data_IF_019132452946
#
_entry.id   IF_019132452946
#
_cell.length_a   1.000
_cell.length_b   1.000
_cell.length_c   1.000
_cell.angle_alpha   90.00
_cell.angle_beta   90.00
_cell.angle_gamma   90.00
#
_symmetry.space_group_name_H-M   'P 1'
#
loop_
_entity.id
_entity.type
_entity.pdbx_description
1 polymer ?
#
# COMPACT_ATOMS: atom_id res chain seq x y z
N UNK A 1 5.13 1.65 -15.86
CA UNK A 1 6.27 1.59 -16.78
C UNK A 1 6.23 0.78 -17.21
N UNK A 2 7.30 0.39 -18.42
CA UNK A 2 6.79 -0.06 -19.40
C UNK A 2 7.92 -0.94 -20.08
N UNK A 3 7.78 -1.99 -20.84
CA UNK A 3 8.48 -3.42 -20.69
C UNK A 3 8.01 -4.31 -21.83
N UNK A 4 8.74 -4.69 -22.46
CA UNK A 4 8.75 -5.79 -23.21
C UNK A 4 9.57 -7.18 -23.08
N UNK A 5 9.12 -8.12 -23.53
CA UNK A 5 9.20 -9.77 -23.28
C UNK A 5 9.66 -10.13 -24.45
N UNK A 6 11.01 -11.43 -24.28
CA UNK A 6 10.73 -12.10 -24.99
C UNK A 6 10.87 -13.59 -24.71
N UNK A 7 10.27 -14.49 -25.01
CA UNK A 7 10.36 -15.53 -24.08
C UNK A 7 10.62 -16.51 -25.28
N UNK A 8 11.41 -17.61 -24.67
CA UNK A 8 11.68 -19.30 -25.48
C UNK A 8 10.34 -20.10 -25.77
N UNK A 9 10.47 -20.72 -26.57
CA UNK A 9 9.48 -21.82 -26.08
C UNK A 9 9.45 -22.76 -25.03
N UNK A 10 8.37 -22.98 -24.35
CA UNK A 10 9.01 -23.77 -23.03
C UNK A 10 9.01 -22.83 -21.69
N UNK A 11 9.18 -21.66 -21.89
CA UNK A 11 9.83 -20.73 -20.89
C UNK A 11 8.23 -20.57 -19.54
N UNK A 12 8.52 -21.06 -18.54
CA UNK A 12 7.96 -20.99 -17.53
C UNK A 12 7.90 -20.13 -16.19
N UNK A 13 7.55 -19.31 -15.96
CA UNK A 13 7.75 -18.36 -14.63
C UNK A 13 6.81 -18.76 -13.12
N UNK A 14 7.45 -18.93 -12.12
CA UNK A 14 6.34 -19.59 -10.89
C UNK A 14 5.37 -18.69 -10.63
N UNK A 15 4.43 -19.57 -9.59
CA UNK A 15 3.81 -18.32 -9.06
C UNK A 15 4.62 -17.38 -8.22
N UNK A 16 4.20 -16.09 -8.49
CA UNK A 16 4.62 -14.61 -7.86
C UNK A 16 3.39 -13.73 -8.07
N UNK A 17 3.84 -12.86 -7.55
CA UNK A 17 2.83 -11.26 -7.41
C UNK A 17 3.34 -10.43 -8.08
N UNK A 18 3.34 -9.51 -8.72
CA UNK A 18 3.91 -8.17 -9.59
C UNK A 18 4.40 -6.88 -8.25
N UNK A 19 5.24 -7.20 -8.18
CA UNK A 19 6.14 -6.21 -7.11
C UNK A 19 5.79 -4.54 -7.17
N UNK A 20 5.76 -4.20 -5.55
CA UNK A 20 5.42 -2.75 -5.49
C UNK A 20 3.72 -2.62 -5.64
N UNK A 21 2.99 -3.78 -5.51
CA UNK A 21 1.42 -3.48 -5.28
C UNK A 21 1.32 -3.18 -6.91
N UNK A 22 1.84 -3.14 -7.82
CA UNK A 22 0.92 -3.20 -9.43
C UNK A 22 0.21 -3.84 -10.21
N UNK A 23 -0.76 -3.61 -10.87
CA UNK A 23 -1.42 -3.74 -11.53
C UNK A 23 -0.71 -4.06 -13.01
N UNK A 24 -0.85 -4.91 -13.76
CA UNK A 24 -0.33 -5.06 -14.62
C UNK A 24 -1.16 -5.40 -16.07
N UNK A 25 -0.60 -5.12 -17.20
CA UNK A 25 -0.88 -5.38 -18.46
C UNK A 25 0.01 -6.06 -19.70
N UNK A 26 -0.23 -7.10 -20.72
CA UNK A 26 0.07 -7.59 -21.25
C UNK A 26 -0.34 -7.80 -22.53
N UNK A 27 0.80 -7.53 -23.48
CA UNK A 27 -0.29 -7.58 -24.60
C UNK A 27 0.82 -8.45 -25.58
N UNK A 28 0.05 -9.56 -26.39
CA UNK A 28 0.96 -10.43 -27.38
C UNK A 28 1.17 -9.86 -28.70
N UNK A 29 2.16 -9.68 -29.13
CA UNK A 29 2.32 -9.65 -30.34
C UNK A 29 2.88 -10.38 -31.57
N UNK A 30 3.48 -11.71 -30.97
CA UNK A 30 3.49 -13.20 -31.66
C UNK A 30 3.55 -14.03 -30.48
N UNK A 31 3.50 -15.43 -31.12
CA UNK A 31 3.47 -16.42 -30.46
C UNK A 31 2.24 -16.43 -29.15
N UNK A 32 2.34 -17.60 -28.17
CA UNK A 32 1.27 -17.47 -27.01
C UNK A 32 1.55 -17.77 -25.94
N UNK A 33 0.89 -16.59 -24.92
CA UNK A 33 1.12 -17.58 -23.38
C UNK A 33 0.04 -17.95 -22.61
N UNK A 34 0.44 -18.70 -21.72
CA UNK A 34 -0.99 -19.23 -20.52
C UNK A 34 -0.68 -17.89 -20.19
N UNK A 35 -1.55 -17.56 -19.09
CA UNK A 35 -1.47 -16.50 -17.43
C UNK A 35 -2.30 -17.16 -17.08
N UNK A 36 -1.94 -17.60 -16.09
CA UNK A 36 -2.87 -18.68 -14.79
C UNK A 36 -3.02 -17.82 -13.85
N UNK A 37 -4.01 -17.23 -13.67
CA UNK A 37 -4.12 -16.49 -12.37
C UNK A 37 -5.29 -17.20 -11.30
N UNK A 38 -4.44 -16.93 -9.67
CA UNK A 38 -4.90 -17.48 -9.10
C UNK A 38 -6.41 -16.63 -8.17
N UNK A 39 -7.60 -16.95 -8.13
CA UNK A 39 -8.92 -16.87 -7.28
C UNK A 39 -8.85 -16.86 -5.84
N UNK A 40 -9.26 -16.26 -4.73
CA UNK A 40 -9.75 -16.90 -3.36
C UNK A 40 -10.58 -17.85 -3.51
N UNK A 41 -10.67 -18.50 -2.94
CA UNK A 41 -11.57 -19.85 -2.70
C UNK A 41 -12.69 -19.56 -1.90
N UNK A 42 -13.76 -19.78 -2.65
CA UNK A 42 -15.38 -19.36 -2.39
C UNK A 42 -15.65 -18.09 -2.44
N UNK A 43 -16.91 -18.06 -2.66
CA UNK A 43 -17.18 -17.14 -3.27
C UNK A 43 -17.29 -15.46 -2.48
N UNK A 44 -15.62 -15.35 -2.79
CA UNK A 44 -15.03 -14.05 -2.06
C UNK A 44 -14.91 -13.13 -3.24
N UNK A 45 -16.26 -12.20 -3.80
CA UNK A 45 -16.31 -11.33 -4.63
C UNK A 45 -15.00 -9.98 -4.77
N UNK A 46 -14.48 -9.77 -3.31
CA UNK A 46 -13.90 -8.90 -3.59
C UNK A 46 -12.33 -9.01 -3.13
N UNK A 47 -11.38 -10.24 -3.13
CA UNK A 47 -10.71 -10.33 -2.89
C UNK A 47 -9.62 -10.29 -2.04
N UNK A 48 -10.56 -9.97 -0.85
CA UNK A 48 -10.71 -9.52 0.22
C UNK A 48 -9.47 -11.18 0.75
N UNK A 49 -9.37 -12.01 0.61
CA UNK A 49 -8.73 -13.55 1.51
C UNK A 49 -6.85 -12.70 0.53
N UNK A 50 -7.19 -12.56 -0.10
CA UNK A 50 -5.59 -12.02 -0.75
C UNK A 50 -5.17 -11.37 0.26
N UNK A 51 -6.05 -10.39 1.19
CA UNK A 51 -5.44 -9.48 2.09
C UNK A 51 -4.60 -9.81 3.39
N UNK A 52 -5.24 -11.51 3.19
CA UNK A 52 -4.74 -12.14 4.62
C UNK A 52 -3.18 -12.76 4.48
N UNK A 53 -2.38 -12.11 5.57
CA UNK A 53 -0.84 -13.16 5.83
C UNK A 53 -0.81 -14.38 5.17
N UNK A 54 -1.53 -14.93 5.47
CA UNK A 54 -1.58 -16.64 5.74
C UNK A 54 -1.37 -16.85 4.53
N UNK A 55 -2.21 -16.16 2.99
CA UNK A 55 -2.65 -16.41 2.02
C UNK A 55 -0.99 -16.58 1.07
N UNK A 56 0.22 -15.97 1.95
CA UNK A 56 1.47 -16.53 1.36
C UNK A 56 2.52 -17.06 2.56
N UNK A 57 1.76 -17.37 3.48
CA UNK A 57 2.45 -18.18 4.51
C UNK A 57 2.55 -19.58 4.36
N UNK A 58 3.70 -20.03 4.53
CA UNK A 58 3.10 -21.85 5.09
C UNK A 58 3.73 -22.61 3.86
N UNK A 59 4.82 -22.38 3.26
CA UNK A 59 5.63 -22.93 2.14
C UNK A 59 4.72 -22.65 1.17
N UNK A 60 4.26 -22.13 0.25
CA UNK A 60 4.01 -21.79 -1.08
C UNK A 60 4.82 -22.64 -1.95
N UNK A 61 4.34 -23.95 -2.82
CA UNK A 61 5.21 -24.23 -3.56
C UNK A 61 4.99 -23.34 -4.69
N UNK A 62 5.64 -22.63 -5.20
CA UNK A 62 5.80 -21.61 -6.25
C UNK A 62 5.59 -22.34 -7.51
N UNK A 63 5.86 -23.74 -7.36
CA UNK A 63 5.65 -24.25 -9.15
C UNK A 63 4.85 -25.32 -8.92
N UNK A 64 4.12 -25.76 -7.92
CA UNK A 64 2.76 -26.64 -7.82
C UNK A 64 1.59 -25.56 -7.82
N UNK A 65 0.62 -25.96 -8.22
CA UNK A 65 -0.49 -25.46 -8.44
C UNK A 65 -1.49 -24.66 -7.25
N UNK A 66 -1.05 -25.20 -6.09
CA UNK A 66 -1.94 -24.75 -4.60
C UNK A 66 -3.23 -25.19 -4.72
N UNK A 67 -3.69 -25.88 -5.39
CA UNK A 67 -5.39 -25.87 -5.21
C UNK A 67 -6.02 -25.64 -3.57
N UNK A 68 -5.51 -26.12 -2.28
CA UNK A 68 -5.36 -25.94 -1.65
C UNK A 68 -5.72 -24.59 -0.84
N UNK A 69 -5.07 -23.45 -1.88
CA UNK A 69 -5.09 -22.36 -1.02
C UNK A 69 -6.22 -21.41 -1.87
N UNK A 70 -6.23 -21.27 -3.24
CA UNK A 70 -6.70 -20.76 -4.65
C UNK A 70 -7.58 -21.99 -5.67
N UNK A 71 -8.48 -21.11 -6.11
CA UNK A 71 -8.80 -21.14 -7.31
C UNK A 71 -7.95 -21.09 -8.76
N UNK A 72 -7.89 -21.93 -9.67
CA UNK A 72 -7.02 -20.97 -10.64
C UNK A 72 -7.93 -20.63 -12.32
N UNK A 73 -7.65 -19.72 -12.82
CA UNK A 73 -8.20 -19.51 -14.09
C UNK A 73 -7.01 -19.31 -15.06
N UNK A 74 -6.92 -19.97 -16.36
CA UNK A 74 -6.00 -19.75 -17.12
C UNK A 74 -6.43 -19.30 -18.38
N UNK A 75 -6.05 -18.43 -18.62
CA UNK A 75 -6.29 -17.11 -19.92
C UNK A 75 -5.23 -17.68 -20.74
N UNK A 76 -5.33 -18.06 -21.71
CA UNK A 76 -4.70 -18.32 -23.20
C UNK A 76 -4.49 -16.85 -24.01
N UNK A 77 -3.57 -16.49 -24.06
CA UNK A 77 -3.43 -15.29 -24.73
C UNK A 77 -2.66 -14.81 -25.98
N UNK A 78 -3.68 -14.86 -27.08
CA UNK A 78 -2.65 -14.84 -28.58
C UNK A 78 -2.24 -13.46 -29.00
N UNK A 79 -1.99 -13.56 -30.25
CA UNK A 79 -1.12 -12.31 -30.85
C UNK A 79 -2.60 -11.07 -30.97
N UNK A 80 -2.69 -10.13 -31.05
CA UNK A 80 -3.72 -9.07 -30.58
C UNK A 80 -4.50 -8.97 -29.31
N UNK A 81 -4.42 -10.14 -28.49
CA UNK A 81 -5.01 -10.17 -27.38
C UNK A 81 -4.48 -8.95 -26.12
N UNK A 82 -4.94 -8.32 -25.28
CA UNK A 82 -4.68 -7.96 -24.00
C UNK A 82 -5.17 -7.92 -22.94
N UNK A 83 -4.61 -8.69 -21.82
CA UNK A 83 -4.51 -9.40 -20.32
C UNK A 83 -4.55 -7.81 -19.60
N UNK A 84 -5.23 -7.15 -18.59
CA UNK A 84 -5.41 -6.41 -17.54
C UNK A 84 -5.20 -7.09 -16.34
N UNK A 85 -4.14 -7.14 -15.68
CA UNK A 85 -4.47 -8.23 -14.37
C UNK A 85 -4.35 -7.22 -12.68
N UNK A 86 -5.32 -7.07 -12.25
CA UNK A 86 -5.59 -6.27 -11.14
C UNK A 86 -3.72 -6.39 -10.35
N UNK A 87 -3.75 -5.95 -9.10
CA UNK A 87 -2.48 -5.46 -7.64
C UNK A 87 -2.78 -6.89 -7.22
N UNK A 88 -1.86 -7.44 -6.74
CA UNK A 88 -1.70 -8.32 -5.28
C UNK A 88 -2.27 -9.97 -6.04
N UNK A 89 -2.12 -9.89 -7.03
CA UNK A 89 -3.18 -11.17 -7.99
C UNK A 89 -1.69 -12.26 -8.09
N UNK A 90 -2.00 -13.89 -7.08
CA UNK A 90 -0.93 -14.29 -7.48
C UNK A 90 -0.86 -15.27 -9.00
N UNK A 91 0.02 -15.53 -9.73
CA UNK A 91 -0.01 -15.76 -10.93
C UNK A 91 1.00 -16.63 -11.92
N UNK A 92 0.63 -17.35 -12.47
CA UNK A 92 2.30 -17.96 -13.04
C UNK A 92 1.77 -18.23 -14.92
N UNK A 93 3.26 -18.26 -15.47
CA UNK A 93 3.22 -18.13 -16.76
C UNK A 93 4.18 -19.05 -17.49
N UNK A 94 3.42 -19.43 -18.60
CA UNK A 94 3.90 -20.59 -19.73
C UNK A 94 3.95 -20.25 -21.08
N UNK A 95 5.05 -20.35 -21.54
CA UNK A 95 5.27 -19.65 -23.00
C UNK A 95 5.08 -20.79 -23.67
N UNK A 96 4.08 -20.75 -24.75
CA UNK A 96 4.56 -21.65 -25.78
C UNK A 96 4.76 -20.89 -27.17
N UNK A 97 5.66 -21.70 -27.73
CA UNK A 97 6.49 -21.15 -28.71
C UNK A 97 7.14 -20.32 -28.67
N UNK A 98 7.86 -19.52 -29.04
CA UNK A 98 8.90 -17.98 -29.05
C UNK A 98 8.03 -16.91 -29.22
N UNK A 99 7.39 -16.09 -28.02
CA UNK A 99 6.63 -15.17 -27.61
C UNK A 99 7.63 -13.73 -27.58
N UNK A 100 6.83 -12.99 -28.34
CA UNK A 100 7.09 -11.43 -27.56
C UNK A 100 6.10 -11.00 -27.34
N UNK A 101 6.21 -9.85 -26.62
CA UNK A 101 4.76 -9.69 -25.37
C UNK A 101 5.46 -7.94 -25.15
N UNK A 102 4.02 -7.58 -25.51
CA UNK A 102 4.75 -5.76 -24.56
C UNK A 102 3.60 -5.65 -23.19
N UNK A 103 4.77 -5.43 -22.42
CA UNK A 103 3.40 -4.78 -21.57
C UNK A 103 4.08 -3.64 -20.51
N UNK A 104 3.72 -3.31 -19.14
CA UNK A 104 3.47 -2.91 -18.18
C UNK A 104 3.02 -2.87 -17.01
N UNK A 105 3.48 -1.63 -15.77
CA UNK A 105 3.11 -1.59 -14.34
C UNK A 105 1.74 -0.57 -14.77
N UNK A 106 1.15 -0.33 -13.91
CA UNK A 106 0.43 0.86 -13.32
C UNK A 106 -0.24 0.67 -12.16
N UNK A 107 -0.51 1.77 -11.30
CA UNK A 107 -1.63 1.65 -10.45
C UNK A 107 -3.21 2.33 -10.71
N UNK A 108 -4.12 2.05 -10.31
CA UNK A 108 -5.09 2.28 -10.82
C UNK A 108 -6.29 2.71 -9.52
N UNK A 109 -6.47 3.73 -8.93
CA UNK A 109 -7.61 4.36 -8.04
C UNK A 109 -8.61 3.60 -8.03
N UNK A 110 -9.22 2.26 -8.90
CA UNK A 110 -10.27 1.73 -8.59
C UNK A 110 -9.95 0.26 -7.47
N UNK A 111 -8.44 0.21 -7.56
CA UNK A 111 -8.15 -1.00 -6.91
C UNK A 111 -7.03 -0.76 -5.83
N UNK A 112 -6.76 0.52 -5.46
CA UNK A 112 -6.03 1.11 -4.44
C UNK A 112 -5.91 0.27 -3.37
N UNK A 113 -6.75 -0.85 -2.91
CA UNK A 113 -6.60 -1.08 -1.69
C UNK A 113 -5.73 -2.51 -1.70
N UNK A 114 -6.26 -3.21 -3.06
CA UNK A 114 -5.15 -3.90 -3.28
C UNK A 114 -3.68 -3.87 -3.90
N UNK A 115 -3.70 -2.52 -3.77
CA UNK A 115 -2.49 -2.35 -4.28
C UNK A 115 -1.60 -2.26 -2.77
N UNK A 116 -2.31 -1.38 -1.71
CA UNK A 116 -2.00 -1.57 -0.27
C UNK A 116 -1.05 -2.95 0.02
N UNK A 117 -2.26 -4.06 -0.23
CA UNK A 117 -1.82 -5.28 0.25
C UNK A 117 -0.75 -5.73 -0.93
N UNK A 118 -0.78 -5.52 -1.99
CA UNK A 118 0.81 -6.26 -2.68
C UNK A 118 1.77 -5.22 -1.92
N UNK A 119 2.01 -4.10 -1.90
CA UNK A 119 3.14 -3.26 -1.07
C UNK A 119 3.72 -3.99 -0.09
N UNK A 120 2.50 -4.27 1.20
CA UNK A 120 2.96 -4.49 2.43
C UNK A 120 3.07 -6.42 2.08
N UNK A 121 2.67 -7.20 1.31
CA UNK A 121 2.77 -8.78 0.58
C UNK A 121 4.39 -8.74 0.38
N UNK A 122 4.72 -7.97 -0.87
CA UNK A 122 6.02 -8.06 -1.44
C UNK A 122 7.09 -7.49 -0.75
N UNK A 123 6.90 -6.54 0.14
CA UNK A 123 7.95 -6.07 1.17
C UNK A 123 8.61 -7.07 2.01
N UNK A 124 7.52 -7.87 2.89
CA UNK A 124 7.44 -9.14 3.75
C UNK A 124 8.26 -10.52 2.98
N UNK A 125 7.73 -10.69 1.90
CA UNK A 125 8.30 -11.37 1.10
C UNK A 125 9.06 -11.42 -0.48
N UNK A 126 9.76 -10.85 -0.17
CA UNK A 126 10.55 -10.33 -1.80
C UNK A 126 10.77 -11.35 -2.35
N UNK A 127 12.16 -12.01 -1.20
CA UNK A 127 12.61 -13.36 -1.93
C UNK A 127 11.99 -14.38 -2.42
N UNK A 128 11.09 -14.77 -2.32
CA UNK A 128 9.68 -15.32 -2.74
C UNK A 128 8.81 -15.25 -3.70
N UNK A 129 8.13 -13.99 -2.96
CA UNK A 129 6.70 -13.78 -3.90
C UNK A 129 6.94 -12.33 -4.94
N UNK A 130 7.99 -12.20 -5.07
CA UNK A 130 8.25 -11.20 -6.58
C UNK A 130 9.76 -11.65 -7.24
N UNK A 131 9.76 -10.98 -8.19
CA UNK A 131 11.21 -11.27 -9.26
C UNK A 131 12.09 -9.84 -9.06
N UNK A 132 11.25 -8.66 -8.68
CA UNK A 132 11.88 -7.32 -8.56
C UNK A 132 11.33 -6.43 -7.33
N UNK A 133 11.88 -5.02 -7.75
CA UNK A 133 11.39 -4.25 -6.95
C UNK A 133 11.68 -2.77 -7.86
N UNK A 134 10.72 -1.94 -7.74
CA UNK A 134 10.73 -0.53 -8.85
C UNK A 134 10.76 0.65 -7.57
N UNK A 135 12.03 1.21 -7.57
CA UNK A 135 12.41 2.08 -6.11
C UNK A 135 11.66 3.45 -6.69
N UNK A 136 11.29 4.01 -8.69
CA UNK A 136 10.20 4.66 -8.72
C UNK A 136 8.99 4.48 -7.88
N UNK A 137 8.38 3.43 -7.86
CA UNK A 137 7.27 3.46 -7.16
C UNK A 137 6.61 4.28 -5.99
N UNK A 138 7.13 4.68 -5.42
CA UNK A 138 7.16 4.75 -4.14
C UNK A 138 6.91 6.62 -4.37
N UNK A 139 7.89 7.04 -5.17
CA UNK A 139 7.72 8.59 -6.29
C UNK A 139 6.27 8.63 -6.36
N UNK A 140 5.75 7.35 -7.21
CA UNK A 140 4.54 7.28 -7.67
C UNK A 140 3.22 7.79 -6.83
N UNK A 141 3.30 6.80 -6.33
CA UNK A 141 2.15 6.41 -4.78
C UNK A 141 2.06 8.08 -4.14
N UNK A 142 3.79 8.27 -3.84
CA UNK A 142 3.62 10.03 -3.07
C UNK A 142 2.99 10.69 -4.36
N UNK A 143 2.66 10.99 -5.27
CA UNK A 143 2.07 11.72 -6.51
C UNK A 143 0.56 11.33 -6.55
N UNK A 144 0.47 10.39 -5.96
CA UNK A 144 -0.98 9.91 -6.03
C UNK A 144 -1.28 10.78 -5.25
N UNK A 145 -1.23 10.65 -3.78
CA UNK A 145 -1.90 11.42 -3.01
C UNK A 145 -1.87 12.75 -2.85
N UNK A 146 -0.58 13.15 -3.23
CA UNK A 146 -0.52 14.50 -3.84
C UNK A 146 -1.89 15.21 -5.11
N UNK A 147 -1.99 14.29 -5.88
CA UNK A 147 -3.21 14.63 -6.72
C UNK A 147 -4.64 14.46 -5.91
N UNK A 148 -4.75 13.01 -5.34
CA UNK A 148 -5.92 13.11 -4.24
C UNK A 148 -6.04 14.70 -3.47
N UNK A 149 -5.12 14.56 -2.97
CA UNK A 149 -4.69 16.33 -1.83
C UNK A 149 -5.56 17.44 -2.57
N UNK A 150 -4.84 17.68 -3.83
CA UNK A 150 -4.99 19.20 -4.74
C UNK A 150 -6.68 19.02 -4.88
N UNK A 151 -7.11 17.70 -5.54
CA UNK A 151 -8.41 17.59 -5.80
C UNK A 151 -9.24 17.55 -5.34
N UNK A 152 -8.87 17.06 -4.05
CA UNK A 152 -10.42 16.97 -3.46
C UNK A 152 -10.71 17.71 -1.84
N UNK A 153 -9.17 18.15 -1.50
CA UNK A 153 -9.12 19.20 -0.37
C UNK A 153 -9.03 20.62 -0.99
N UNK A 154 -8.18 20.45 -2.03
CA UNK A 154 -7.76 21.82 -2.00
C UNK A 154 -9.08 22.70 -3.38
N UNK A 155 -9.75 22.02 -4.01
CA UNK A 155 -11.05 21.81 -5.25
C UNK A 155 -9.97 22.44 -6.25
N UNK A 156 -8.37 21.80 -6.63
CA UNK A 156 -7.79 22.29 -7.83
C UNK A 156 -9.10 21.71 -9.39
N UNK A 157 -9.15 22.56 -10.10
CA UNK A 157 -10.19 22.49 -11.38
C UNK A 157 -9.06 21.37 -12.02
N UNK A 158 -9.91 20.31 -12.62
CA UNK A 158 -8.93 19.16 -13.53
C UNK A 158 -9.88 18.74 -14.93
N UNK A 159 -9.24 18.60 -15.60
CA UNK A 159 -10.38 18.27 -17.25
C UNK A 159 -11.21 16.99 -16.80
N UNK A 160 -12.17 16.84 -17.44
CA UNK A 160 -12.93 15.25 -17.33
C UNK A 160 -12.26 13.76 -17.74
N UNK A 161 -11.06 14.34 -18.48
CA UNK A 161 -10.27 12.92 -18.19
C UNK A 161 -9.50 12.30 -17.11
N UNK A 162 -9.24 13.54 -16.11
CA UNK A 162 -7.95 13.73 -15.35
C UNK A 162 -8.96 13.13 -13.66
N UNK A 163 -10.27 14.16 -13.70
CA UNK A 163 -11.17 14.01 -12.85
C UNK A 163 -11.62 11.75 -12.65
N UNK A 164 -11.64 11.66 -13.68
CA UNK A 164 -12.06 10.15 -14.06
C UNK A 164 -11.17 9.39 -13.57
N UNK A 165 -9.73 9.63 -12.77
CA UNK A 165 -8.76 9.25 -11.86
C UNK A 165 -9.30 9.61 -10.52
N UNK A 166 -10.02 10.53 -9.93
CA UNK A 166 -10.48 10.20 -8.64
C UNK A 166 -10.83 9.00 -8.36
N UNK A 167 -11.56 9.38 -7.02
CA UNK A 167 -12.37 8.55 -6.01
C UNK A 167 -13.74 8.82 -6.48
N UNK A 168 -14.70 7.78 -6.33
CA UNK A 168 -16.22 8.25 -6.94
C UNK A 168 -16.51 8.22 -5.38
N UNK A 169 -17.02 9.44 -4.72
CA UNK A 169 -17.58 9.71 -3.75
C UNK A 169 -19.27 9.14 -3.22
N UNK A 170 -19.32 9.25 -4.10
CA UNK A 170 -20.81 8.28 -4.50
C UNK A 170 -21.13 6.66 -3.79
N UNK A 171 -19.31 6.25 -4.55
CA UNK A 171 -19.50 4.68 -3.73
C UNK A 171 -18.90 4.59 -2.23
N UNK A 172 -20.18 3.61 -1.16
CA UNK A 172 -19.61 3.91 0.00
C UNK A 172 -18.44 2.83 0.57
N UNK A 173 -18.08 2.55 -0.68
CA UNK A 173 -16.40 2.21 -0.18
C UNK A 173 -15.46 2.63 -0.73
N UNK A 174 -15.58 3.83 -1.18
CA UNK A 174 -14.78 4.98 -1.26
C UNK A 174 -13.80 5.43 -0.20
N UNK A 175 -14.65 5.59 1.13
CA UNK A 175 -13.95 6.24 2.15
C UNK A 175 -12.81 5.33 2.74
N UNK A 176 -13.05 3.79 2.82
CA UNK A 176 -12.04 2.90 3.24
C UNK A 176 -10.93 2.82 2.47
N UNK A 177 -11.16 2.88 0.64
CA UNK A 177 -10.25 2.78 0.09
C UNK A 177 -9.26 3.99 0.48
N UNK A 178 -9.73 4.89 0.71
CA UNK A 178 -9.30 6.04 0.68
C UNK A 178 -8.78 6.04 2.38
N UNK A 179 -8.81 5.50 3.04
CA UNK A 179 -8.56 5.14 4.43
C UNK A 179 -6.99 4.06 4.34
N UNK A 180 -7.19 3.44 3.93
CA UNK A 180 -5.98 2.14 3.13
C UNK A 180 -5.09 2.84 2.78
N UNK A 181 -5.22 3.78 1.64
CA UNK A 181 -4.23 4.18 0.65
C UNK A 181 -3.68 5.33 1.55
N UNK A 182 -3.74 6.38 2.24
CA UNK A 182 -3.47 6.85 3.32
C UNK A 182 -2.62 6.16 4.77
N UNK A 183 -3.05 5.59 4.84
CA UNK A 183 -2.65 4.33 5.83
C UNK A 183 -1.47 3.82 5.10
N UNK A 184 -1.24 3.08 3.72
CA UNK A 184 -0.03 2.91 3.20
C UNK A 184 0.67 4.13 2.97
N UNK A 185 0.60 5.27 2.76
CA UNK A 185 1.52 6.44 2.71
C UNK A 185 1.71 6.42 4.18
N UNK A 186 1.50 7.07 5.07
CA UNK A 186 2.18 6.72 6.41
C UNK A 186 3.09 5.47 6.95
N UNK A 187 3.04 4.42 6.18
CA UNK A 187 3.83 3.46 6.35
C UNK A 187 4.65 3.63 5.11
N UNK A 188 4.69 4.33 4.24
CA UNK A 188 5.57 3.94 2.81
C UNK A 188 6.92 4.12 3.25
N UNK A 189 7.33 4.81 4.04
CA UNK A 189 8.70 5.31 4.14
C UNK A 189 9.67 3.90 4.91
N UNK A 190 8.48 3.36 5.92
CA UNK A 190 8.81 1.62 6.71
C UNK A 190 8.79 0.80 5.35
N UNK A 191 8.03 1.00 4.78
CA UNK A 191 7.61 -0.33 3.27
C UNK A 191 8.48 0.39 2.32
N UNK A 192 9.44 0.49 2.33
CA UNK A 192 10.82 1.07 1.22
C UNK A 192 12.08 0.26 1.62
N UNK A 193 12.70 -0.59 0.79
CA UNK A 193 13.79 -1.26 0.84
C UNK A 193 14.91 -0.50 1.32
N UNK A 194 14.78 0.92 0.04
CA UNK A 194 16.16 1.63 0.28
C UNK A 194 16.17 2.57 2.09
N UNK A 195 15.50 2.06 3.07
CA UNK A 195 15.33 2.34 4.15
C UNK A 195 16.59 1.53 5.00
N UNK A 196 16.67 0.43 4.23
CA UNK A 196 17.39 -0.51 4.79
C UNK A 196 18.55 -1.40 4.27
N UNK A 197 19.09 -0.63 3.09
CA UNK A 197 19.76 -1.15 2.27
C UNK A 197 21.11 -0.09 3.09
N UNK A 198 22.15 -0.89 3.13
CA UNK A 198 23.11 -0.35 4.14
C UNK A 198 23.90 0.33 2.93
N UNK A 199 24.14 2.04 2.84
CA UNK A 199 25.65 2.79 2.19
C UNK A 199 26.52 2.54 3.05
N UNK A 200 27.66 1.66 2.48
CA UNK A 200 28.68 1.47 2.59
C UNK A 200 29.18 2.44 4.28
N UNK A 201 29.96 1.92 5.23
CA UNK A 201 30.47 2.38 6.38
C UNK A 201 31.36 3.86 5.77
N UNK A 202 30.72 4.88 5.98
CA UNK A 202 31.67 5.92 6.61
C UNK A 202 31.05 6.86 7.71
N UNK A 203 32.18 6.73 8.53
CA UNK A 203 32.31 7.99 9.52
C UNK A 203 30.80 8.28 10.74
N UNK A 204 31.46 7.83 11.91
CA UNK A 204 30.48 8.13 12.90
C UNK A 204 29.78 9.61 13.18
N UNK A 205 28.44 9.67 13.18
CA UNK A 205 27.28 10.37 13.03
C UNK A 205 26.72 10.06 11.70
N UNK A 206 26.48 8.89 10.77
CA UNK A 206 25.65 8.46 9.86
C UNK A 206 24.23 7.92 10.98
N UNK A 207 22.65 9.37 10.83
CA UNK A 207 21.57 8.94 11.63
C UNK A 207 21.02 8.10 10.72
N UNK A 208 20.61 6.47 10.96
CA UNK A 208 20.05 5.22 10.00
C UNK A 208 19.18 5.67 9.32
N UNK A 209 19.49 6.38 7.95
CA UNK A 209 18.21 5.88 7.16
C UNK A 209 19.27 6.33 6.08
N UNK A 210 19.52 5.75 5.24
CA UNK A 210 19.72 6.53 3.66
C UNK A 210 19.29 6.78 2.88
N UNK A 211 17.62 7.49 3.32
CA UNK A 211 17.12 8.36 2.50
C UNK A 211 17.93 9.97 2.44
N UNK A 212 17.61 10.40 1.31
CA UNK A 212 17.95 11.85 1.16
C UNK A 212 17.04 12.83 2.12
N UNK A 213 17.41 13.88 2.12
CA UNK A 213 16.37 14.85 3.06
C UNK A 213 15.71 15.43 1.97
N UNK A 214 15.86 15.10 0.70
CA UNK A 214 14.80 15.76 -0.17
C UNK A 214 13.54 14.57 -0.06
N UNK A 215 13.86 13.37 0.12
CA UNK A 215 13.25 12.31 0.24
C UNK A 215 12.04 12.18 1.44
N UNK A 216 13.01 12.60 2.56
CA UNK A 216 12.39 12.75 3.95
C UNK A 216 11.51 13.81 3.94
N UNK A 217 11.75 14.65 3.30
CA UNK A 217 10.66 16.54 3.39
C UNK A 217 9.45 15.51 1.89
N UNK A 218 9.96 15.13 0.97
CA UNK A 218 8.79 14.33 0.54
C UNK A 218 7.95 13.57 1.01
N UNK A 219 8.31 12.96 1.96
CA UNK A 219 7.54 11.87 2.75
C UNK A 219 7.27 12.26 3.67
N UNK A 220 7.54 13.02 4.52
CA UNK A 220 6.86 14.07 5.66
C UNK A 220 5.97 15.24 4.60
N UNK A 221 5.59 15.42 4.10
CA UNK A 221 5.00 16.33 3.47
C UNK A 221 3.62 15.68 2.70
N UNK A 222 4.11 14.55 2.35
CA UNK A 222 2.84 13.47 1.88
C UNK A 222 2.29 12.51 3.03
N UNK A 223 2.99 12.34 3.64
CA UNK A 223 1.98 11.93 4.94
C UNK A 223 1.06 12.79 5.63
N UNK A 224 1.82 14.23 5.33
CA UNK A 224 0.73 15.72 6.35
C UNK A 224 -0.69 15.28 5.23
N UNK A 225 -0.57 15.36 4.12
CA UNK A 225 -1.33 15.44 3.19
C UNK A 225 -2.16 14.18 3.34
N UNK A 226 -1.88 13.28 3.72
CA UNK A 226 -2.45 12.10 3.95
C UNK A 226 -3.34 11.78 5.25
N UNK A 227 -3.01 12.71 6.06
CA UNK A 227 -3.64 12.71 7.56
C UNK A 227 -4.65 14.22 7.23
N UNK A 228 -4.17 15.10 6.44
CA UNK A 228 -5.42 16.12 6.06
C UNK A 228 -6.35 15.19 5.01
N UNK A 229 -6.09 14.48 4.04
CA UNK A 229 -7.11 13.90 3.18
C UNK A 229 -8.12 13.03 4.06
N UNK A 230 -7.87 12.56 5.45
CA UNK A 230 -8.43 11.76 6.72
C UNK A 230 -9.57 12.54 6.59
N UNK A 231 -8.87 13.92 7.60
CA UNK A 231 -9.43 15.02 8.32
C UNK A 231 -10.58 15.43 7.33
N UNK A 232 -10.45 15.36 6.04
CA UNK A 232 -11.23 15.81 4.93
C UNK A 232 -12.36 14.96 4.87
N UNK A 233 -12.14 13.61 4.63
CA UNK A 233 -13.14 13.07 4.90
C UNK A 233 -14.08 12.83 6.02
N UNK A 234 -13.49 13.02 6.94
CA UNK A 234 -14.02 12.67 8.36
C UNK A 234 -15.29 14.48 8.52
N UNK A 235 -14.49 15.37 7.73
CA UNK A 235 -15.24 16.42 7.82
C UNK A 235 -16.53 16.23 6.48
N UNK A 236 -16.44 15.19 5.82
CA UNK A 236 -17.33 15.07 4.56
C UNK A 236 -18.73 14.17 4.64
N UNK A 237 -18.40 13.21 5.74
CA UNK A 237 -19.00 11.64 5.90
C UNK A 237 -19.32 12.28 7.57
N UNK A 238 -20.62 11.08 7.27
CA UNK A 238 -20.83 10.88 8.47
C UNK A 238 -20.48 9.49 8.67
N UNK A 239 -20.07 8.97 10.15
CA UNK A 239 -19.74 7.65 9.79
C UNK A 239 -20.63 7.17 11.28
N UNK A 240 -21.40 5.88 10.91
CA UNK A 240 -22.56 5.24 11.94
C UNK A 240 -21.52 3.63 11.98
N UNK A 241 -21.76 2.97 13.21
CA UNK A 241 -21.53 1.65 13.42
C UNK A 241 -22.96 0.75 12.97
N UNK A 242 -22.59 -0.03 12.33
CA UNK A 242 -23.72 -0.96 11.65
C UNK A 242 -23.81 -2.11 12.62
N UNK A 243 -23.41 -2.04 13.30
CA UNK A 243 -23.82 -3.52 14.29
C UNK A 243 -24.49 -2.41 15.82
N UNK A 244 -24.35 -1.20 15.82
CA UNK A 244 -24.89 -0.49 16.92
C UNK A 244 -26.16 0.55 16.55
N UNK A 245 -25.86 0.76 15.34
CA UNK A 245 -26.39 1.68 15.10
C UNK A 245 -26.02 3.21 15.42
N UNK A 246 -25.09 3.41 16.17
CA UNK A 246 -24.34 4.83 16.55
C UNK A 246 -23.55 5.77 15.49
N UNK A 247 -23.90 6.63 15.83
CA UNK A 247 -22.57 7.63 15.42
C UNK A 247 -21.27 7.53 16.52
N UNK A 248 -20.31 7.69 15.26
CA UNK A 248 -19.11 7.71 15.46
C UNK A 248 -18.59 9.30 15.43
N UNK A 249 -18.05 9.34 17.03
CA UNK A 249 -18.30 10.60 17.19
C UNK A 249 -16.62 10.90 16.82
N UNK A 250 -15.66 10.14 17.04
CA UNK A 250 -14.45 10.47 16.88
C UNK A 250 -13.80 9.54 15.84
N UNK A 251 -13.91 9.35 14.61
CA UNK A 251 -13.77 8.64 13.65
C UNK A 251 -12.15 8.78 13.12
N UNK A 252 -11.59 9.62 13.16
CA UNK A 252 -9.94 10.02 12.81
C UNK A 252 -8.92 8.43 13.89
N UNK A 253 -9.99 8.69 15.47
CA UNK A 253 -9.26 7.86 16.38
C UNK A 253 -9.77 6.54 16.17
N UNK A 254 -11.15 6.48 16.03
CA UNK A 254 -12.04 4.94 15.80
C UNK A 254 -11.52 4.06 15.02
N UNK A 255 -10.97 5.17 13.84
CA UNK A 255 -11.17 4.28 12.51
C UNK A 255 -9.60 4.17 11.82
N UNK A 256 -9.12 5.59 11.63
CA UNK A 256 -8.07 5.64 10.81
C UNK A 256 -6.52 5.13 11.95
N UNK A 257 -6.20 5.72 12.82
CA UNK A 257 -5.72 5.71 13.59
C UNK A 257 -5.64 4.18 14.35
N UNK A 258 -6.75 3.61 14.58
CA UNK A 258 -6.65 2.06 14.99
C UNK A 258 -6.41 1.36 14.28
N UNK A 259 -6.69 1.24 12.51
CA UNK A 259 -6.31 0.79 11.59
C UNK A 259 -4.59 0.91 11.32
N UNK A 260 -4.13 1.98 11.48
CA UNK A 260 -2.92 1.95 11.07
C UNK A 260 -1.66 1.76 12.43
N UNK A 261 -2.42 1.72 13.58
CA UNK A 261 -2.21 0.95 14.35
C UNK A 261 -1.69 -0.68 14.40
N UNK A 262 -3.19 -1.07 14.35
CA UNK A 262 -3.84 -2.42 13.63
C UNK A 262 -2.02 -3.27 12.58
N UNK A 263 -2.30 -2.24 11.50
CA UNK A 263 -1.27 -2.62 10.83
C UNK A 263 0.55 -2.63 11.43
N UNK A 264 0.49 -1.47 11.80
CA UNK A 264 1.77 -1.30 12.69
C UNK A 264 2.52 -2.43 13.37
N UNK A 265 1.39 -3.73 13.70
CA UNK A 265 1.33 -4.83 15.04
C UNK A 265 1.67 -5.89 14.04
N UNK A 266 0.88 -5.82 12.59
CA UNK A 266 0.63 -7.33 11.97
C UNK A 266 1.99 -7.43 11.08
N UNK A 267 2.47 -6.47 10.61
CA UNK A 267 3.38 -6.36 9.36
C UNK A 267 4.64 -6.59 10.23
N UNK A 268 5.60 -6.59 11.78
CA UNK A 268 6.12 -6.86 12.01
C UNK A 268 6.15 -9.04 12.57
N UNK A 269 4.75 -8.97 12.75
CA UNK A 269 4.22 -10.75 12.99
C UNK A 269 4.61 -10.86 11.66
N UNK A 270 4.06 -10.75 11.18
CA UNK A 270 3.96 -11.29 9.46
C UNK A 270 5.66 -11.36 9.04
N UNK A 271 6.43 -10.13 9.05
CA UNK A 271 7.79 -10.66 9.03
C UNK A 271 8.57 -11.73 9.73
N UNK A 272 7.70 -11.78 11.00
CA UNK A 272 8.90 -12.97 11.89
C UNK A 272 7.82 -14.44 11.66
N UNK A 273 6.82 -14.07 11.09
CA UNK A 273 6.31 -15.66 10.34
C UNK A 273 6.99 -16.03 9.43
N UNK A 274 7.22 -15.54 8.19
CA UNK A 274 7.93 -15.31 6.98
C UNK A 274 9.13 -15.99 7.12
N UNK A 275 9.77 -15.23 8.02
CA UNK A 275 11.28 -15.81 8.48
C UNK A 275 11.28 -17.28 8.98
N UNK A 276 10.19 -17.75 9.97
CA UNK A 276 10.11 -19.41 10.12
C UNK A 276 9.78 -20.08 8.97
N UNK A 277 9.69 -19.96 8.01
CA UNK A 277 9.58 -20.26 6.75
C UNK A 277 10.82 -19.49 5.34
N UNK A 278 11.75 -19.43 5.77
CA UNK A 278 12.46 -19.19 5.41
C UNK A 278 12.17 -18.08 3.69
N UNK A 279 11.02 -16.97 4.28
CA UNK A 279 10.53 -16.13 3.25
C UNK A 279 11.24 -15.32 3.89
N UNK A 280 12.08 -14.06 2.78
CA UNK A 280 12.85 -12.90 3.56
C UNK A 280 12.34 -11.29 2.70
N UNK A 281 12.60 -10.44 3.31
CA UNK A 281 12.34 -9.51 2.97
C UNK A 281 13.56 -8.76 2.47
N UNK A 282 13.46 -7.15 2.48
CA UNK A 282 14.78 -6.56 2.19
C UNK A 282 16.10 -6.59 3.13
N UNK A 283 17.33 -6.96 2.23
CA UNK A 283 18.40 -6.90 2.62
C UNK A 283 18.70 -6.17 4.09
N UNK A 284 19.18 -6.24 5.14
CA UNK A 284 19.59 -5.40 6.24
C UNK A 284 17.98 -4.83 7.00
N UNK A 285 16.87 -5.46 7.03
CA UNK A 285 15.71 -5.17 7.63
C UNK A 285 15.58 -6.43 8.96
N UNK A 286 15.91 -5.98 9.75
CA UNK A 286 15.55 -7.14 10.80
C UNK A 286 14.08 -6.68 11.58
N UNK A 287 13.13 -7.70 12.49
CA UNK A 287 11.86 -7.08 12.83
C UNK A 287 11.84 -6.70 13.88
N UNK A 288 13.18 -6.10 14.42
CA UNK A 288 13.54 -4.62 15.31
C UNK A 288 12.90 -3.45 14.84
N UNK A 289 14.14 -3.54 13.44
CA UNK A 289 14.20 -2.12 12.95
C UNK A 289 13.15 -2.43 11.83
N UNK A 290 12.42 -3.00 11.55
CA UNK A 290 11.07 -2.82 11.02
C UNK A 290 10.17 -2.12 11.96
N UNK A 291 10.01 -2.68 12.94
CA UNK A 291 9.09 -1.60 14.03
C UNK A 291 9.39 -0.92 14.53
N UNK A 292 10.65 -0.38 14.83
CA UNK A 292 11.30 0.76 14.76
C UNK A 292 10.72 1.96 14.11
N UNK A 293 11.18 1.87 12.81
CA UNK A 293 10.71 2.26 11.44
C UNK A 293 9.09 3.06 11.39
N UNK A 294 8.32 1.28 11.51
CA UNK A 294 6.89 1.65 11.95
C UNK A 294 6.67 2.62 12.97
N UNK A 295 6.75 2.33 13.65
CA UNK A 295 6.31 2.95 15.50
C UNK A 295 6.64 4.54 15.17
N UNK A 296 8.11 5.38 14.18
CA UNK A 296 8.47 6.47 14.05
C UNK A 296 7.49 6.50 13.10
N UNK A 297 7.19 6.32 12.12
CA UNK A 297 5.61 6.79 10.92
C UNK A 297 4.56 6.94 11.66
N UNK A 298 4.17 6.39 12.94
CA UNK A 298 2.78 6.38 13.46
C UNK A 298 3.09 7.27 14.72
N UNK A 299 3.99 7.72 15.19
CA UNK A 299 4.65 8.61 16.31
C UNK A 299 3.30 10.00 16.06
N UNK A 300 3.52 10.44 15.06
CA UNK A 300 2.49 11.89 15.05
C UNK A 300 0.97 11.92 15.49
N UNK A 301 0.77 10.38 15.40
CA UNK A 301 -0.88 10.36 15.79
C UNK A 301 -1.25 10.91 16.94
N UNK A 302 -2.31 11.49 17.20
CA UNK A 302 -2.66 11.95 19.02
C UNK A 302 -2.42 11.54 19.81
N UNK A 303 -1.68 11.41 20.48
CA UNK A 303 -1.47 10.58 21.76
C UNK A 303 -2.47 10.86 22.83
N UNK A 304 -3.33 10.12 23.40
CA UNK A 304 -4.19 9.85 24.12
C UNK A 304 -4.52 8.71 25.65
N UNK A 305 -3.06 8.47 25.69
CA UNK A 305 -3.35 6.88 26.60
C UNK A 305 -3.70 5.98 25.61
N UNK A 306 -2.70 5.49 24.71
CA UNK A 306 -2.72 4.31 23.74
C UNK A 306 -4.05 3.33 23.71
N UNK A 307 -5.07 4.02 22.86
CA UNK A 307 -6.19 2.97 22.85
C UNK A 307 -7.06 1.83 23.65
N UNK A 308 -6.59 2.07 24.88
CA UNK A 308 -7.65 1.24 25.46
C UNK A 308 -8.90 0.50 25.12
N UNK A 309 -8.34 -0.81 24.99
CA UNK A 309 -9.14 -2.05 24.84
C UNK A 309 -9.55 -2.08 22.90
N UNK A 310 -8.86 -3.17 22.16
CA UNK A 310 -9.20 -4.52 21.73
C UNK A 310 -8.19 -4.48 20.87
N UNK A 311 -7.33 -5.79 21.43
CA UNK A 311 -6.63 -6.42 20.12
C UNK A 311 -5.52 -7.62 20.97
N UNK A 312 -6.81 -8.25 22.01
CA UNK A 312 -6.03 -9.82 22.44
C UNK A 312 -5.75 -10.61 20.99
N UNK A 313 -6.01 -10.38 20.33
CA UNK A 313 -6.08 -11.43 18.71
C UNK A 313 -4.73 -11.21 17.73
N UNK A 314 -4.32 -11.87 17.34
CA UNK A 314 -3.46 -12.29 16.24
C UNK A 314 -4.35 -11.48 14.61
N UNK A 315 -4.00 -10.58 14.61
CA UNK A 315 -4.35 -10.00 13.16
C UNK A 315 -3.83 -10.48 11.82
N UNK A 316 -4.35 -11.35 11.75
CA UNK A 316 -4.08 -12.10 9.89
C UNK A 316 -4.42 -11.62 8.78
N UNK A 317 -4.49 -10.30 8.60
CA UNK A 317 -5.34 -10.14 7.50
C UNK A 317 -5.00 -8.43 7.71
N UNK A 318 -4.62 -7.83 6.55
CA UNK A 318 -4.19 -6.27 6.33
C UNK A 318 -5.56 -5.59 6.10
N UNK A 319 -6.76 -6.55 5.73
CA UNK A 319 -8.13 -5.68 5.37
C UNK A 319 -9.39 -5.15 6.45
N UNK A 320 -8.30 -6.07 7.64
CA UNK A 320 -9.17 -5.99 9.07
C UNK A 320 -9.30 -3.51 9.69
N UNK A 321 -9.79 -2.71 8.02
CA UNK A 321 -10.84 -2.00 8.96
C UNK A 321 -11.80 -2.44 9.57
N UNK A 322 -11.69 -3.23 10.82
CA UNK A 322 -12.55 -4.03 10.97
C UNK A 322 -13.89 -4.04 10.82
N UNK A 323 -14.39 -5.07 9.99
CA UNK A 323 -14.61 -4.97 8.66
C UNK A 323 -15.20 -3.66 7.99
N UNK A 324 -15.55 -3.39 6.53
CA UNK A 324 -16.02 -2.40 6.16
C UNK A 324 -17.44 -2.76 5.83
N UNK A 325 -18.30 -4.01 6.40
CA UNK A 325 -19.47 -4.41 7.28
C UNK A 325 -20.00 -3.91 8.45
N UNK A 326 -18.76 -3.09 8.99
CA UNK A 326 -19.20 -2.60 10.46
C UNK A 326 -19.38 -0.81 10.39
N UNK A 327 -18.82 0.12 9.63
CA UNK A 327 -19.31 1.20 9.28
C UNK A 327 -19.84 1.49 7.79
N UNK A 328 -20.70 2.78 8.20
CA UNK A 328 -21.70 3.24 7.28
C UNK A 328 -20.88 4.48 6.84
N UNK A 329 -20.35 4.97 5.50
CA UNK A 329 -20.09 6.43 5.52
C UNK A 329 -21.49 6.84 4.88
N UNK A 330 -21.98 7.67 5.15
CA UNK A 330 -23.33 8.67 4.58
C UNK A 330 -22.44 9.93 4.25
N UNK A 331 -22.41 10.40 2.66
CA UNK A 331 -21.95 11.61 2.66
C UNK A 331 -23.09 12.93 3.00
N UNK A 332 -22.58 13.68 3.89
CA UNK A 332 -22.93 14.62 4.45
C UNK A 332 -22.71 16.27 3.79
N UNK A 333 -23.69 17.04 3.95
CA UNK A 333 -23.53 18.66 3.61
C UNK A 333 -22.54 19.34 4.88
N UNK A 334 -21.55 19.98 4.44
CA UNK A 334 -20.55 19.68 5.61
C UNK A 334 -21.34 21.26 6.17
N UNK A 335 -21.15 21.84 7.31
CA UNK A 335 -21.54 23.02 7.78
C UNK A 335 -20.95 23.94 7.64
N UNK A 336 -19.87 23.85 7.02
CA UNK A 336 -19.02 25.10 6.41
C UNK A 336 -17.69 24.65 5.49
N UNK A 337 -17.36 25.26 4.67
CA UNK A 337 -15.78 25.08 4.01
C UNK A 337 -14.78 24.75 4.36
N UNK A 338 -14.30 23.55 3.96
CA UNK A 338 -13.13 22.84 4.47
C UNK A 338 -12.05 23.85 4.21
N UNK A 339 -11.35 24.54 5.36
CA UNK A 339 -9.79 25.13 4.71
C UNK A 339 -8.78 23.95 4.84
N UNK A 340 -8.02 24.25 3.48
CA UNK A 340 -6.97 23.47 3.43
C UNK A 340 -5.68 24.10 4.18
N UNK A 341 -4.99 23.29 4.46
CA UNK A 341 -3.62 23.35 5.64
C UNK A 341 -2.87 23.58 4.58
N UNK A 342 -1.65 24.92 5.03
CA UNK A 342 -0.79 25.41 4.21
C UNK A 342 -0.02 24.36 3.99
N UNK A 343 1.02 24.30 3.23
CA UNK A 343 2.68 23.87 3.18
C UNK A 343 3.41 23.52 4.44
N UNK A 344 3.52 24.47 4.99
CA UNK A 344 4.37 24.29 6.79
C UNK A 344 3.72 23.38 7.49
N UNK A 345 2.23 23.56 7.54
CA UNK A 345 1.49 22.55 8.39
C UNK A 345 1.44 21.59 8.26
N UNK A 346 1.35 21.06 6.62
CA UNK A 346 1.43 19.59 6.06
C UNK A 346 2.50 19.18 6.34
N UNK A 347 4.21 19.87 6.54
CA UNK A 347 5.49 19.10 6.63
C UNK A 347 5.15 18.59 7.86
N UNK A 348 5.26 19.69 9.00
CA UNK A 348 4.98 19.62 10.41
C UNK A 348 4.42 18.60 10.94
N UNK A 349 2.87 18.38 10.64
CA UNK A 349 2.18 17.51 10.69
C UNK A 349 2.25 15.99 10.40
N UNK A 350 3.25 16.02 8.70
CA UNK A 350 3.48 14.54 8.81
C UNK A 350 4.99 14.01 9.25
N UNK A 351 6.05 14.90 9.62
CA UNK A 351 7.39 14.37 10.20
C UNK A 351 7.25 14.09 11.57
N UNK A 352 7.97 13.15 11.53
CA UNK A 352 8.11 12.21 12.70
C UNK A 352 9.09 13.30 13.71
N UNK A 353 9.31 13.03 15.07
CA UNK A 353 10.25 13.77 15.88
C UNK A 353 11.77 13.41 15.24
N UNK A 354 11.92 11.80 14.68
CA UNK A 354 13.24 11.49 14.23
C UNK A 354 13.27 12.31 12.79
N UNK A 355 12.30 12.99 12.24
CA UNK A 355 12.43 12.86 11.00
C UNK A 355 12.91 14.51 10.72
N UNK A 356 12.37 15.45 12.35
CA UNK A 356 12.61 16.46 12.57
C UNK A 356 13.92 17.26 13.13
N UNK A 357 14.47 16.12 13.68
CA UNK A 357 15.65 16.09 14.22
C UNK A 357 16.84 16.15 12.89
N UNK A 358 16.32 14.82 12.31
CA UNK A 358 17.26 14.86 10.72
C UNK A 358 17.51 16.02 10.12
N UNK A 359 16.41 16.31 9.74
CA UNK A 359 15.80 18.18 8.72
C UNK A 359 16.73 18.78 9.62
N UNK A 360 16.68 19.14 10.74
CA UNK A 360 17.17 20.27 11.72
C UNK A 360 18.73 20.11 11.30
N UNK A 361 19.35 18.83 11.71
CA UNK A 361 20.68 18.35 11.55
C UNK A 361 21.07 18.51 9.75
N UNK A 362 20.48 18.39 9.07
CA UNK A 362 20.61 18.27 7.71
C UNK A 362 20.54 20.40 7.34
N UNK A 363 20.18 21.31 8.15
CA UNK A 363 19.90 22.65 8.05
C UNK A 363 18.63 23.30 7.52
N UNK A 364 17.60 22.83 8.00
CA UNK A 364 16.74 22.67 7.37
C UNK A 364 15.80 23.56 9.01
N UNK A 365 15.81 24.78 8.71
CA UNK A 365 15.42 25.66 10.20
C UNK A 365 14.54 25.13 11.04
N UNK A 366 14.77 25.24 12.63
CA UNK A 366 14.66 24.72 13.46
C UNK A 366 12.56 24.97 13.88
N UNK A 367 12.76 26.72 13.33
CA UNK A 367 11.58 27.39 13.68
C UNK A 367 10.59 27.06 12.67
N UNK A 368 10.82 25.87 11.39
CA UNK A 368 9.48 25.28 11.13
C UNK A 368 8.95 24.91 11.82
N UNK A 369 9.44 23.93 12.80
CA UNK A 369 8.55 22.56 14.14
C UNK A 369 7.69 23.18 15.02
N UNK A 370 9.14 24.04 15.33
CA UNK A 370 8.25 24.97 16.93
C UNK A 370 6.87 25.79 16.43
#
# INVERSE_FOLDING_TARGET
MQWGLVATDGAFHPWHIDSDGFGTFVEIQTGRKWWVLARPRGNDPDFSDFARIDTFLGGIDTTAPNLDRWELEAVLLEPGTRLVMRPNTPHLVYTFGHTIAYGGHFYSTSVLRDTAFGVMHTFVGSSVLTNTSHYPSRHLLRRMVYFFHESLVRGSSCSAAVSAHLFDLSDPQTPFDLIIFCSLIMLLTALDFQTYESTEVTSELSLQNPMSLSGHLGAAYTQGMAMELINWIFHHFDVKNLQTGDVVHYPYVEIFSQYLISLSRTLPDYMAKALLVDMHGPQGCTVESFEDKLENAISQLPKLEMIKFRYEHETRQFSTLAPASHYLFTLKKPAGTYKPLDNITLLVNGSSNKDQEYMTHCGVDSDIFL
#
